data_IF_387483042908
#
_entry.id   IF_387483042908
#
_cell.length_a   1.000
_cell.length_b   1.000
_cell.length_c   1.000
_cell.angle_alpha   90.00
_cell.angle_beta   90.00
_cell.angle_gamma   90.00
#
_symmetry.space_group_name_H-M   'P 1'
#
loop_
_entity.id
_entity.type
_entity.pdbx_description
1 polymer ?
#
# COMPACT_ATOMS: atom_id res chain seq x y z
N UNK A 1 -12.00 -12.77 60.57
CA UNK A 1 -13.38 -12.26 61.47
C UNK A 1 -13.66 -11.20 60.16
N UNK A 2 -15.24 -11.13 59.96
CA UNK A 2 -15.82 -10.22 59.48
C UNK A 2 -16.14 -10.17 57.68
N UNK A 3 -17.04 -11.32 57.51
CA UNK A 3 -17.99 -11.09 56.45
C UNK A 3 -18.54 -9.83 55.83
N UNK A 4 -18.72 -9.42 54.34
CA UNK A 4 -19.40 -8.75 54.31
C UNK A 4 -20.09 -9.72 52.65
N UNK A 5 -21.34 -10.27 52.49
CA UNK A 5 -22.40 -10.30 51.43
C UNK A 5 -23.03 -8.87 51.01
N UNK A 6 -23.09 -8.50 49.85
CA UNK A 6 -24.21 -7.93 49.29
C UNK A 6 -24.53 -8.24 48.01
N UNK A 7 -25.31 -8.83 47.46
CA UNK A 7 -26.71 -8.89 47.18
C UNK A 7 -27.20 -7.99 46.18
N UNK A 8 -27.34 -9.40 44.91
CA UNK A 8 -28.65 -9.25 43.68
C UNK A 8 -29.12 -7.99 43.66
N UNK A 9 -28.95 -7.15 42.32
CA UNK A 9 -30.66 -6.67 41.58
C UNK A 9 -30.36 -7.01 40.21
N UNK A 10 -31.51 -7.89 39.79
CA UNK A 10 -31.52 -8.15 38.44
C UNK A 10 -32.91 -7.10 38.26
N UNK A 11 -32.63 -6.46 37.24
CA UNK A 11 -33.73 -5.21 36.75
C UNK A 11 -33.72 -5.71 35.25
N UNK A 12 -35.11 -6.53 35.17
CA UNK A 12 -35.75 -6.75 33.82
C UNK A 12 -36.01 -5.39 33.03
N UNK A 13 -35.99 -5.23 32.02
CA UNK A 13 -36.36 -4.02 31.21
C UNK A 13 -37.18 -5.04 30.03
N UNK A 14 -38.36 -4.48 29.25
CA UNK A 14 -38.95 -5.13 28.48
C UNK A 14 -38.96 -4.97 27.12
N UNK A 15 -38.69 -5.63 26.33
CA UNK A 15 -39.32 -5.95 24.85
C UNK A 15 -40.23 -4.81 23.81
N UNK A 16 -39.33 -3.94 23.32
CA UNK A 16 -40.25 -3.15 22.17
C UNK A 16 -40.25 -3.81 20.49
N UNK A 17 -40.93 -4.46 20.37
CA UNK A 17 -41.13 -4.82 19.25
C UNK A 17 -41.46 -3.95 17.92
N UNK A 18 -40.53 -2.82 16.89
CA UNK A 18 -40.55 -2.39 16.06
C UNK A 18 -40.48 -3.28 14.85
N UNK A 19 -41.89 -3.07 13.90
CA UNK A 19 -41.73 -3.53 12.50
C UNK A 19 -40.84 -3.32 11.98
N UNK A 20 -40.18 -3.88 10.87
CA UNK A 20 -39.33 -3.29 10.04
C UNK A 20 -39.89 -3.04 8.46
N UNK A 21 -39.61 -1.98 7.96
CA UNK A 21 -39.75 -1.84 6.40
C UNK A 21 -38.50 -1.97 5.63
N UNK A 22 -38.64 -3.15 4.99
CA UNK A 22 -37.53 -4.09 4.06
C UNK A 22 -36.59 -2.34 3.14
N UNK A 23 -35.42 -2.16 3.69
CA UNK A 23 -35.14 -1.42 3.17
C UNK A 23 -33.62 -2.02 2.30
N UNK A 24 -33.61 -2.05 0.80
CA UNK A 24 -32.72 -2.71 -0.02
C UNK A 24 -30.98 -2.58 0.54
N UNK A 25 -30.33 -3.54 0.73
CA UNK A 25 -29.03 -4.30 1.20
C UNK A 25 -28.05 -3.66 0.75
N UNK A 26 -27.21 -2.51 1.36
CA UNK A 26 -26.30 -1.48 1.28
C UNK A 26 -25.64 -2.85 0.57
N UNK A 27 -24.55 -2.91 -0.32
CA UNK A 27 -23.66 -3.24 -0.72
C UNK A 27 -22.18 -3.20 -0.16
N UNK A 28 -21.98 -4.42 0.28
CA UNK A 28 -21.06 -4.15 1.60
C UNK A 28 -19.20 -4.10 0.69
N UNK A 29 -18.93 -3.24 1.23
CA UNK A 29 -17.52 -2.40 0.67
C UNK A 29 -16.54 -4.30 1.02
N UNK A 30 -15.52 -4.30 -0.05
CA UNK A 30 -14.82 -5.82 0.09
C UNK A 30 -14.33 -5.57 1.46
N UNK A 31 -14.05 -6.75 1.65
CA UNK A 31 -13.46 -6.80 3.10
C UNK A 31 -11.85 -6.58 2.78
N UNK A 32 -11.29 -5.16 3.67
CA UNK A 32 -10.34 -4.80 3.70
C UNK A 32 -9.71 -6.18 4.71
N UNK A 33 -8.82 -6.81 4.15
CA UNK A 33 -8.02 -8.01 4.51
C UNK A 33 -7.95 -8.02 5.92
N UNK A 34 -8.21 -8.84 6.55
CA UNK A 34 -8.27 -8.60 8.34
C UNK A 34 -6.61 -8.28 8.58
N UNK A 35 -6.46 -7.05 9.12
CA UNK A 35 -4.32 -7.05 9.76
C UNK A 35 -4.11 -8.56 10.61
N UNK A 36 -3.37 -8.64 9.59
CA UNK A 36 -2.89 -9.94 9.87
C UNK A 36 -2.17 -9.62 11.65
N UNK A 37 -2.83 -10.19 12.55
CA UNK A 37 -2.80 -10.43 13.62
C UNK A 37 -0.96 -10.58 14.43
N UNK A 38 -0.15 -9.60 14.23
CA UNK A 38 1.07 -10.10 14.71
C UNK A 38 1.38 -10.38 16.16
N UNK A 39 0.93 -11.52 16.89
CA UNK A 39 1.34 -11.94 18.31
C UNK A 39 2.21 -11.36 17.84
N UNK A 40 3.04 -10.09 18.85
CA UNK A 40 4.11 -9.58 19.85
C UNK A 40 4.09 -10.03 21.01
N UNK A 41 3.84 -11.16 21.27
CA UNK A 41 3.89 -12.01 22.52
C UNK A 41 5.12 -13.24 22.45
N UNK A 42 5.82 -13.25 21.49
CA UNK A 42 6.70 -14.29 21.89
C UNK A 42 7.62 -13.18 22.42
N UNK A 43 8.83 -12.91 23.70
CA UNK A 43 9.65 -12.66 23.93
C UNK A 43 10.67 -14.07 23.51
N UNK A 44 11.46 -13.52 22.32
CA UNK A 44 12.55 -14.35 22.26
C UNK A 44 13.73 -14.93 22.72
N UNK A 45 13.16 -16.27 22.78
CA UNK A 45 14.03 -16.97 23.89
C UNK A 45 15.47 -16.92 23.13
N UNK A 46 15.83 -16.70 22.45
CA UNK A 46 16.82 -16.81 21.91
C UNK A 46 18.59 -16.17 22.27
N UNK A 47 19.49 -16.92 22.58
CA UNK A 47 20.71 -16.49 23.43
C UNK A 47 21.06 -15.08 22.67
N UNK A 48 21.74 -14.38 23.21
CA UNK A 48 22.11 -13.08 22.61
C UNK A 48 22.78 -13.06 21.15
N UNK A 49 23.73 -14.49 21.13
CA UNK A 49 24.40 -14.96 20.02
C UNK A 49 23.47 -15.63 19.00
N UNK A 50 22.66 -15.87 19.47
CA UNK A 50 21.78 -16.30 18.47
C UNK A 50 20.66 -15.53 17.99
N UNK A 51 20.53 -14.40 18.78
CA UNK A 51 19.97 -13.13 18.03
C UNK A 51 21.07 -12.47 17.49
N UNK A 52 22.17 -12.20 17.22
CA UNK A 52 23.33 -11.87 16.38
C UNK A 52 23.56 -12.05 15.05
N UNK A 53 23.63 -14.00 15.33
CA UNK A 53 23.48 -14.91 13.99
C UNK A 53 22.21 -14.74 13.05
N UNK A 54 20.77 -14.70 13.32
CA UNK A 54 20.08 -14.75 12.98
C UNK A 54 19.60 -13.40 12.34
N UNK A 55 20.34 -11.90 13.12
CA UNK A 55 20.52 -10.91 12.40
C UNK A 55 20.83 -10.79 11.14
N UNK A 56 21.98 -11.63 10.89
CA UNK A 56 23.28 -11.66 9.94
C UNK A 56 22.26 -12.31 9.13
N UNK A 57 21.43 -13.36 9.09
CA UNK A 57 20.51 -14.17 8.11
C UNK A 57 20.01 -13.40 7.73
N UNK A 58 18.86 -12.28 8.44
CA UNK A 58 17.60 -11.46 8.14
C UNK A 58 18.22 -10.50 7.30
N UNK A 59 19.43 -9.92 7.39
CA UNK A 59 20.22 -8.58 6.29
C UNK A 59 20.41 -9.65 5.13
N UNK A 60 21.03 -10.88 5.09
CA UNK A 60 21.15 -11.95 3.54
C UNK A 60 20.06 -11.57 3.01
N UNK A 61 18.77 -12.67 3.65
CA UNK A 61 17.73 -12.43 3.30
C UNK A 61 16.99 -11.21 2.51
N UNK A 62 16.99 -9.83 3.20
CA UNK A 62 16.73 -8.98 2.67
C UNK A 62 17.30 -8.69 1.26
N UNK A 63 18.90 -8.59 1.45
CA UNK A 63 19.73 -8.16 0.21
C UNK A 63 19.11 -9.40 -0.72
N UNK A 64 19.01 -10.03 -0.48
CA UNK A 64 18.23 -11.24 -1.60
C UNK A 64 16.85 -10.99 -2.53
N UNK A 65 16.27 -10.18 -1.34
CA UNK A 65 15.03 -9.80 -2.52
C UNK A 65 15.40 -8.49 -3.01
N UNK A 66 16.32 -7.73 -2.40
CA UNK A 66 16.64 -6.16 -3.21
C UNK A 66 17.13 -6.82 -4.61
N UNK A 67 18.00 -7.71 -4.53
CA UNK A 67 18.64 -8.10 -6.10
C UNK A 67 17.72 -8.46 -6.90
N UNK A 68 16.38 -9.51 -6.41
CA UNK A 68 15.62 -10.22 -7.29
C UNK A 68 14.57 -8.67 -7.81
N UNK A 69 14.49 -7.56 -6.94
CA UNK A 69 13.23 -7.09 -7.23
C UNK A 69 14.47 -5.63 -8.09
N UNK A 70 15.32 -5.78 -8.18
CA UNK A 70 16.40 -5.54 -9.29
C UNK A 70 16.16 -5.75 -10.44
N UNK A 71 16.15 -7.40 -10.47
CA UNK A 71 16.46 -7.74 -11.90
C UNK A 71 14.74 -7.50 -12.17
N UNK A 72 14.03 -7.55 -11.92
CA UNK A 72 12.54 -7.30 -12.62
C UNK A 72 12.22 -5.58 -13.05
N UNK A 73 13.27 -4.32 -12.37
CA UNK A 73 13.42 -3.32 -12.55
C UNK A 73 14.07 -3.42 -14.23
N UNK A 74 15.01 -3.84 -14.19
CA UNK A 74 15.93 -4.43 -15.31
C UNK A 74 15.26 -4.74 -16.44
N UNK A 75 14.15 -6.07 -16.17
CA UNK A 75 13.17 -6.38 -17.09
C UNK A 75 12.73 -5.51 -17.85
N UNK A 76 11.13 -4.87 -16.81
CA UNK A 76 10.70 -3.98 -16.98
C UNK A 76 11.34 -2.74 -17.96
N UNK A 77 12.48 -2.30 -17.62
CA UNK A 77 13.08 -1.07 -18.62
C UNK A 77 13.30 -1.56 -19.93
N UNK A 78 14.19 -2.87 -19.88
CA UNK A 78 13.99 -3.63 -21.62
C UNK A 78 12.75 -3.84 -21.88
N UNK A 79 11.95 -4.27 -21.51
CA UNK A 79 10.30 -4.38 -22.27
C UNK A 79 9.55 -2.87 -22.53
N UNK A 80 10.38 -2.00 -21.56
CA UNK A 80 10.01 -1.11 -22.07
C UNK A 80 8.15 -0.57 -21.79
N UNK A 81 7.70 -1.37 -20.67
CA UNK A 81 6.94 -1.41 -19.28
C UNK A 81 7.03 -0.27 -18.27
N UNK A 82 6.58 0.89 -18.60
CA UNK A 82 6.72 2.37 -17.42
C UNK A 82 5.67 2.06 -16.65
N UNK A 83 4.42 0.81 -16.53
CA UNK A 83 3.78 0.93 -15.60
C UNK A 83 4.44 0.00 -14.63
N UNK A 84 4.64 -1.08 -14.98
CA UNK A 84 5.62 -1.53 -14.33
C UNK A 84 6.86 -1.46 -13.69
N UNK A 85 7.78 -0.44 -14.50
CA UNK A 85 8.88 0.14 -13.81
C UNK A 85 8.69 1.01 -12.77
N UNK A 86 7.27 1.38 -12.57
CA UNK A 86 6.81 2.63 -12.02
C UNK A 86 6.50 1.90 -10.54
N UNK A 87 5.97 0.83 -10.84
CA UNK A 87 5.73 -0.03 -9.34
C UNK A 87 6.99 -0.46 -8.87
N UNK A 88 7.66 -1.41 -10.04
CA UNK A 88 8.84 -1.84 -9.19
C UNK A 88 9.95 -0.77 -8.46
N UNK A 89 10.16 0.30 -9.18
CA UNK A 89 10.92 1.40 -8.54
C UNK A 89 10.45 1.74 -6.99
N UNK A 90 9.03 2.22 -6.75
CA UNK A 90 8.32 2.51 -5.60
C UNK A 90 9.46 1.51 -5.02
N UNK A 91 9.01 0.01 -5.00
CA UNK A 91 9.12 -1.06 -4.24
C UNK A 91 10.86 -1.12 -4.00
N UNK A 92 11.73 -0.83 -4.80
CA UNK A 92 13.23 -1.18 -4.88
C UNK A 92 13.14 0.36 -3.66
N UNK A 93 12.77 1.61 -3.40
CA UNK A 93 13.47 2.48 -2.84
C UNK A 93 13.01 2.37 -1.58
N UNK A 94 11.52 1.66 -1.29
CA UNK A 94 11.23 1.10 0.04
C UNK A 94 12.03 0.14 0.55
N UNK A 95 12.74 -0.68 -0.41
CA UNK A 95 13.26 -1.96 0.60
C UNK A 95 14.31 -1.30 0.78
N UNK A 96 14.96 -0.62 -0.27
CA UNK A 96 16.40 0.15 0.52
C UNK A 96 16.15 0.31 2.24
N UNK A 97 14.98 1.83 1.56
CA UNK A 97 15.24 2.41 3.32
C UNK A 97 15.04 1.32 4.64
N UNK A 98 14.32 0.47 4.38
CA UNK A 98 13.77 -0.91 5.39
C UNK A 98 15.22 -1.64 5.33
N UNK A 99 16.23 -1.64 4.08
CA UNK A 99 17.19 -2.56 4.72
C UNK A 99 18.18 -1.45 5.49
N UNK A 100 18.71 -0.07 5.51
CA UNK A 100 18.95 1.05 5.73
C UNK A 100 18.55 0.97 7.58
N UNK A 101 17.09 1.25 7.62
CA UNK A 101 16.78 0.85 9.27
C UNK A 101 17.14 -0.31 10.16
N UNK A 102 17.51 -1.61 9.14
CA UNK A 102 17.91 -2.93 9.81
C UNK A 102 19.49 -2.87 10.11
N UNK A 103 19.91 -2.22 9.04
CA UNK A 103 21.68 -2.08 9.00
C UNK A 103 21.79 -1.19 10.69
N UNK A 104 21.35 -0.31 10.95
CA UNK A 104 21.01 0.63 12.11
C UNK A 104 20.74 -0.30 13.48
N UNK A 105 19.21 -1.48 13.33
CA UNK A 105 19.53 -2.24 14.30
C UNK A 105 20.32 -3.05 14.70
N UNK A 106 20.69 -3.34 13.81
CA UNK A 106 21.86 -4.72 14.17
C UNK A 106 23.20 -4.45 14.41
N UNK A 107 23.13 -2.99 14.41
CA UNK A 107 24.71 -2.02 14.85
C UNK A 107 24.28 -1.95 16.32
N UNK A 108 22.81 -1.52 16.57
CA UNK A 108 22.44 -1.38 17.64
C UNK A 108 22.39 -2.37 18.73
N UNK A 109 22.04 -3.44 18.28
CA UNK A 109 21.65 -5.31 18.89
C UNK A 109 23.70 -5.54 19.07
N UNK A 110 24.16 -5.41 18.29
CA UNK A 110 25.36 -5.69 18.61
C UNK A 110 26.03 -4.94 19.98
N UNK A 111 25.91 -3.47 20.11
CA UNK A 111 26.42 -3.00 20.84
C UNK A 111 25.94 -3.65 22.04
N UNK A 112 23.93 -3.48 22.23
CA UNK A 112 23.55 -3.90 23.20
C UNK A 112 23.70 -5.21 24.02
N UNK A 113 24.50 -5.92 23.21
CA UNK A 113 24.58 -7.12 23.41
C UNK A 113 26.34 -7.15 24.64
N UNK A 114 27.40 -6.22 23.80
CA UNK A 114 28.50 -5.44 24.30
C UNK A 114 28.34 -5.04 25.74
N UNK A 115 26.89 -4.46 25.78
CA UNK A 115 27.38 -3.59 26.86
C UNK A 115 25.79 -4.48 27.76
N UNK A 116 25.59 -5.76 27.48
CA UNK A 116 24.61 -6.63 28.35
C UNK A 116 23.48 -6.42 28.96
N UNK A 117 22.57 -5.41 27.92
CA UNK A 117 21.39 -4.36 27.91
C UNK A 117 20.57 -5.76 27.21
N UNK A 118 19.86 -6.34 28.18
CA UNK A 118 18.71 -7.62 27.63
C UNK A 118 17.72 -6.28 26.85
N UNK A 119 17.48 -5.45 27.85
CA UNK A 119 16.23 -4.64 27.33
C UNK A 119 16.32 -4.12 25.56
N UNK A 120 17.08 -3.25 25.53
CA UNK A 120 17.70 -2.69 23.82
C UNK A 120 17.85 -3.84 23.26
N UNK A 121 18.77 -5.19 23.51
CA UNK A 121 18.74 -6.53 23.22
C UNK A 121 17.39 -6.81 21.96
N UNK A 122 16.74 -7.17 22.74
CA UNK A 122 15.01 -7.46 22.90
C UNK A 122 14.07 -6.41 21.81
N UNK A 123 14.48 -5.16 22.26
CA UNK A 123 13.80 -4.27 21.09
C UNK A 123 14.24 -4.10 19.65
N UNK A 124 16.04 -4.27 19.86
CA UNK A 124 16.42 -4.03 18.68
C UNK A 124 16.18 -5.47 17.77
N UNK A 125 16.10 -6.37 18.14
CA UNK A 125 16.10 -7.89 17.55
C UNK A 125 14.25 -7.65 17.03
N UNK A 126 13.40 -7.10 17.97
CA UNK A 126 12.43 -7.13 17.53
C UNK A 126 11.85 -6.34 16.05
N UNK A 127 12.65 -5.27 16.81
CA UNK A 127 12.14 -4.35 15.26
C UNK A 127 12.63 -4.32 13.83
N UNK A 128 14.22 -5.78 14.04
CA UNK A 128 15.00 -5.95 12.79
C UNK A 128 13.58 -7.12 12.57
N UNK A 129 13.18 -8.24 13.18
CA UNK A 129 12.60 -9.13 12.34
C UNK A 129 11.34 -8.63 11.74
N UNK A 130 10.40 -7.30 12.67
CA UNK A 130 9.15 -6.96 11.80
C UNK A 130 9.90 -5.74 10.62
N UNK A 131 11.36 -5.64 10.44
CA UNK A 131 11.72 -4.68 8.98
C UNK A 131 11.77 -5.80 7.88
N UNK A 132 12.26 -7.05 8.44
CA UNK A 132 12.71 -8.13 7.53
C UNK A 132 11.28 -8.75 7.08
N UNK A 133 10.24 -9.18 7.69
CA UNK A 133 8.64 -9.06 7.17
C UNK A 133 8.36 -8.26 6.28
N UNK A 134 8.30 -7.20 6.56
CA UNK A 134 8.48 -5.86 5.78
C UNK A 134 8.67 -5.95 4.36
N UNK A 135 10.18 -6.05 4.27
CA UNK A 135 11.19 -6.52 3.19
C UNK A 135 10.39 -7.85 2.38
N UNK A 136 10.24 -8.49 2.95
CA UNK A 136 9.40 -10.12 2.36
C UNK A 136 8.32 -9.72 1.58
N UNK A 137 7.34 -9.28 2.20
CA UNK A 137 6.08 -8.52 1.72
C UNK A 137 6.30 -7.57 0.52
N UNK A 138 7.20 -6.47 0.87
CA UNK A 138 7.70 -5.68 -0.36
C UNK A 138 8.03 -6.69 -1.58
N UNK A 139 8.56 -7.34 -1.29
CA UNK A 139 9.06 -8.24 -2.48
C UNK A 139 8.21 -8.99 -2.97
N UNK A 140 7.24 -9.54 -2.15
CA UNK A 140 6.21 -10.11 -3.46
C UNK A 140 5.30 -9.13 -3.56
N UNK A 141 5.19 -8.11 -3.46
CA UNK A 141 4.36 -6.95 -4.13
C UNK A 141 5.50 -6.51 -5.39
N UNK A 142 6.13 -5.98 -5.13
CA UNK A 142 7.33 -6.11 -6.90
C UNK A 142 6.96 -7.09 -7.49
N UNK A 143 6.80 -8.44 -7.20
CA UNK A 143 6.87 -9.10 -8.26
C UNK A 143 5.36 -9.68 -8.67
N UNK A 144 4.31 -8.76 -7.68
CA UNK A 144 3.01 -8.43 -8.24
C UNK A 144 2.40 -7.57 -9.19
N UNK A 145 3.72 -6.64 -9.52
CA UNK A 145 3.75 -5.10 -10.13
C UNK A 145 3.33 -5.51 -11.72
N UNK A 146 1.68 -5.69 -11.83
CA UNK A 146 1.67 -5.99 -13.13
C UNK A 146 1.70 -4.93 -13.79
N UNK A 147 2.31 -4.92 -15.36
CA UNK A 147 2.70 -4.13 -16.48
C UNK A 147 1.16 -3.90 -17.36
N UNK A 148 1.64 -3.34 -18.26
CA UNK A 148 0.66 -2.82 -19.35
C UNK A 148 1.20 -4.28 -20.24
N UNK A 149 -0.12 -5.01 -19.50
CA UNK A 149 -0.64 -6.54 -20.48
C UNK A 149 -1.74 -5.98 -22.01
N UNK A 150 -1.14 -5.21 -22.70
CA UNK A 150 -1.98 -5.08 -24.07
C UNK A 150 -3.06 -6.34 -24.33
N UNK A 151 -2.61 -7.39 -23.61
CA UNK A 151 -3.89 -8.76 -23.92
C UNK A 151 -4.80 -8.26 -23.18
N UNK A 152 -5.24 -7.34 -22.19
CA UNK A 152 -6.26 -6.57 -21.52
C UNK A 152 -7.24 -5.91 -22.65
N UNK A 153 -6.56 -5.31 -23.40
CA UNK A 153 -7.40 -4.50 -24.55
C UNK A 153 -8.39 -5.38 -25.45
N UNK A 154 -9.68 -5.99 -24.33
CA UNK A 154 -11.20 -5.99 -25.10
C UNK A 154 -11.40 -5.68 -25.82
N UNK A 155 -11.57 -5.78 -27.21
CA UNK A 155 -12.16 -5.40 -28.17
C UNK A 155 -12.94 -4.62 -27.69
N UNK A 156 -12.59 -3.17 -28.01
CA UNK A 156 -13.73 -2.55 -27.50
C UNK A 156 -14.77 -1.74 -28.57
N UNK A 157 -15.60 -2.48 -29.35
CA UNK A 157 -16.00 -1.90 -30.18
C UNK A 157 -17.16 -0.79 -29.71
N UNK A 158 -16.79 0.20 -30.43
CA UNK A 158 -16.99 1.96 -29.85
C UNK A 158 -18.07 1.29 -31.14
N UNK A 159 -19.30 1.91 -30.96
CA UNK A 159 -20.38 2.02 -31.99
C UNK A 159 -21.05 3.73 -31.51
N UNK A 160 -20.14 4.40 -32.91
CA UNK A 160 -20.33 6.31 -32.25
C UNK A 160 -22.07 5.91 -33.55
N UNK A 161 -23.01 6.15 -32.71
CA UNK A 161 -23.71 6.54 -33.36
C UNK A 161 -24.02 8.47 -33.38
N UNK A 162 -24.18 8.74 -34.41
CA UNK A 162 -23.88 10.12 -35.06
C UNK A 162 -25.21 10.56 -35.44
N UNK A 163 -26.15 11.48 -34.63
CA UNK A 163 -27.29 11.89 -34.48
C UNK A 163 -26.55 13.03 -36.05
N UNK A 164 -28.18 12.69 -36.76
CA UNK A 164 -27.85 12.79 -38.59
C UNK A 164 -28.53 14.24 -38.46
N UNK A 165 -28.69 15.02 -37.59
CA UNK A 165 -29.01 16.72 -37.47
C UNK A 165 -27.83 17.41 -37.18
N UNK A 166 -26.51 16.57 -36.73
CA UNK A 166 -24.96 17.51 -36.29
C UNK A 166 -24.83 17.74 -37.60
N UNK A 167 -24.06 19.01 -37.61
CA UNK A 167 -23.52 19.59 -38.96
C UNK A 167 -22.20 19.11 -38.96
N UNK A 168 -21.66 18.08 -39.77
CA UNK A 168 -20.53 17.39 -39.96
C UNK A 168 -19.56 18.28 -40.51
N UNK A 169 -19.04 19.20 -39.93
CA UNK A 169 -18.54 20.05 -40.28
C UNK A 169 -16.33 20.40 -39.47
N UNK A 170 -15.51 19.87 -40.27
CA UNK A 170 -14.37 19.60 -39.56
C UNK A 170 -14.33 20.96 -38.47
N UNK A 171 -13.87 21.20 -37.59
CA UNK A 171 -13.65 21.84 -36.32
C UNK A 171 -12.10 22.84 -36.88
N UNK A 172 -11.56 21.86 -37.47
CA UNK A 172 -9.92 22.19 -37.48
C UNK A 172 -10.03 23.13 -39.60
N UNK A 173 -11.01 23.25 -39.52
CA UNK A 173 -11.00 23.80 -41.10
C UNK A 173 -11.49 25.30 -40.72
N UNK A 174 -11.06 26.50 -41.59
CA UNK A 174 -11.07 27.59 -40.96
C UNK A 174 -12.78 27.77 -42.16
N UNK A 175 -13.84 28.25 -40.79
CA UNK A 175 -15.18 28.60 -40.78
C UNK A 175 -15.15 29.10 -42.76
N UNK A 176 -16.11 28.94 -43.55
CA UNK A 176 -16.30 29.26 -44.80
C UNK A 176 -16.47 31.02 -45.30
N UNK A 177 -16.08 31.57 -45.97
CA UNK A 177 -15.78 32.65 -46.13
C UNK A 177 -17.38 33.13 -45.88
N UNK A 178 -18.01 34.25 -45.03
CA UNK A 178 -18.77 34.92 -45.11
C UNK A 178 -19.19 34.70 -43.13
N UNK A 179 -18.40 33.63 -42.48
CA UNK A 179 -18.59 34.12 -40.86
C UNK A 179 -17.79 35.09 -40.72
N UNK A 180 -18.25 36.82 -40.26
CA UNK A 180 -17.65 37.55 -39.17
C UNK A 180 -17.76 36.97 -37.64
N UNK A 181 -16.27 36.16 -37.45
CA UNK A 181 -16.11 35.88 -36.09
C UNK A 181 -15.59 37.05 -35.26
N UNK A 182 -16.60 37.72 -34.69
CA UNK A 182 -16.13 39.09 -34.05
C UNK A 182 -15.90 38.64 -32.79
N UNK A 183 -14.25 38.62 -32.72
CA UNK A 183 -13.66 38.22 -31.54
C UNK A 183 -14.07 38.77 -29.98
N UNK A 184 -14.43 37.92 -29.11
CA UNK A 184 -15.12 38.60 -27.80
C UNK A 184 -13.80 39.78 -27.34
N UNK A 185 -14.46 41.09 -26.81
CA UNK A 185 -13.37 42.50 -26.78
C UNK A 185 -12.25 41.31 -25.55
N UNK A 186 -11.25 42.28 -25.98
CA UNK A 186 -10.01 42.05 -24.70
C UNK A 186 -11.01 42.19 -23.22
N UNK A 187 -10.43 41.39 -22.50
CA UNK A 187 -11.21 41.64 -21.21
C UNK A 187 -10.04 42.79 -20.79
N UNK A 188 -10.44 43.88 -20.17
CA UNK A 188 -9.63 44.86 -18.97
C UNK A 188 -8.17 45.10 -18.59
N UNK A 189 -7.36 45.12 -19.07
CA UNK A 189 -6.19 45.34 -18.04
C UNK A 189 -6.21 45.92 -16.83
N UNK A 190 -6.27 44.68 -15.97
CA UNK A 190 -5.90 45.27 -14.79
C UNK A 190 -4.85 46.13 -14.17
N UNK A 191 -5.36 47.78 -13.88
CA UNK A 191 -4.93 48.90 -13.46
C UNK A 191 -4.73 48.62 -12.36
N UNK A 192 -4.11 48.23 -11.23
CA UNK A 192 -3.80 48.01 -9.48
C UNK A 192 -2.83 49.12 -9.50
#
# INVERSE_FOLDING_TARGET
>A
MVNAKVLLTTTFIASTVFAQGSAPAPIAPPSAGAPADVSVKQRPTLTPEEMVNQSRDYAKSMNEVLKRIQVLQDQAKRDKDIIRLNCVTDKVVQVRVNISIAEQSIASLQEAVTRNDEGERVHEFTRLTIVNQKVQVLGAEAENCIGEDLSFVGATRIDVEVDPNIPQYDPTLPPAPGIDIERPGEASPLTG
#
